data_IF_454636810694
#
_entry.id   IF_454636810694
#
_cell.length_a   1.000
_cell.length_b   1.000
_cell.length_c   1.000
_cell.angle_alpha   90.00
_cell.angle_beta   90.00
_cell.angle_gamma   90.00
#
_symmetry.space_group_name_H-M   'P 1'
#
loop_
_entity.id
_entity.type
_entity.pdbx_description
1 polymer ?
#
# COMPACT_ATOMS: atom_id res chain seq x y z
N UNK A 1 46.67 -28.10 -39.42
CA UNK A 1 46.43 -27.06 -38.52
C UNK A 1 44.95 -26.46 -38.75
N UNK A 2 44.09 -27.11 -38.74
CA UNK A 2 42.92 -26.66 -38.76
C UNK A 2 42.04 -27.25 -37.75
N UNK A 3 41.26 -26.61 -37.26
CA UNK A 3 39.99 -26.65 -36.22
C UNK A 3 39.98 -26.11 -34.61
N UNK A 4 40.43 -24.75 -34.56
CA UNK A 4 39.89 -24.85 -32.82
C UNK A 4 39.15 -22.98 -33.42
N UNK A 5 38.79 -22.17 -34.21
CA UNK A 5 38.09 -20.89 -34.09
C UNK A 5 36.64 -20.88 -34.65
N UNK A 6 36.39 -22.34 -35.08
CA UNK A 6 34.49 -22.60 -35.12
C UNK A 6 33.98 -22.49 -33.56
N UNK A 7 34.43 -23.07 -32.35
CA UNK A 7 34.05 -23.13 -31.06
C UNK A 7 33.81 -21.99 -30.49
N UNK A 8 34.82 -21.53 -30.28
CA UNK A 8 34.63 -19.97 -29.72
C UNK A 8 33.52 -18.72 -29.94
N UNK A 9 33.26 -18.97 -31.45
CA UNK A 9 32.34 -17.83 -31.80
C UNK A 9 30.63 -18.37 -31.46
N UNK A 10 30.79 -19.71 -31.31
CA UNK A 10 29.37 -20.68 -30.82
C UNK A 10 28.87 -19.70 -29.47
N UNK A 11 29.93 -20.22 -28.25
CA UNK A 11 29.83 -20.05 -27.13
C UNK A 11 29.43 -18.53 -27.29
N UNK A 12 30.60 -17.75 -27.51
CA UNK A 12 30.04 -15.87 -27.34
C UNK A 12 28.73 -15.71 -27.81
N UNK A 13 28.14 -16.02 -28.83
CA UNK A 13 26.81 -16.03 -29.02
C UNK A 13 25.42 -16.87 -27.96
N UNK A 14 25.92 -17.87 -27.47
CA UNK A 14 25.07 -18.23 -26.37
C UNK A 14 25.21 -17.35 -25.16
N UNK A 15 26.44 -16.68 -24.48
CA UNK A 15 26.13 -15.96 -23.56
C UNK A 15 25.64 -14.80 -23.71
N UNK A 16 25.46 -14.16 -24.69
CA UNK A 16 24.69 -13.14 -25.65
C UNK A 16 22.82 -12.94 -25.10
N UNK A 17 22.40 -14.24 -25.03
CA UNK A 17 20.64 -14.56 -25.04
C UNK A 17 20.63 -14.31 -23.46
N UNK A 18 21.93 -15.00 -22.28
CA UNK A 18 21.40 -14.83 -21.29
C UNK A 18 21.91 -13.62 -20.36
N UNK A 19 21.90 -12.46 -21.03
CA UNK A 19 21.62 -11.22 -20.41
C UNK A 19 20.74 -10.79 -19.58
N UNK A 20 20.73 -10.65 -18.56
CA UNK A 20 19.37 -10.35 -18.06
C UNK A 20 19.03 -9.16 -18.90
N UNK A 21 17.99 -8.76 -19.31
CA UNK A 21 17.56 -7.59 -19.98
C UNK A 21 17.32 -6.67 -18.79
N UNK A 22 17.90 -5.18 -18.59
CA UNK A 22 17.25 -3.97 -17.52
C UNK A 22 16.03 -3.88 -17.73
N UNK A 23 15.05 -4.42 -16.89
CA UNK A 23 13.81 -3.94 -16.95
C UNK A 23 13.95 -2.57 -16.15
N UNK A 24 13.01 -1.39 -16.93
CA UNK A 24 12.76 -0.59 -17.19
C UNK A 24 11.69 -0.33 -16.37
N UNK A 25 11.56 -0.23 -15.13
CA UNK A 25 10.88 0.14 -14.40
C UNK A 25 9.83 1.12 -15.05
N UNK A 26 8.86 0.85 -15.23
CA UNK A 26 8.00 2.06 -15.69
C UNK A 26 7.75 3.05 -14.43
N UNK A 27 7.99 4.41 -14.89
CA UNK A 27 7.71 5.94 -13.63
C UNK A 27 6.59 5.45 -13.87
N UNK A 28 6.41 5.50 -12.36
CA UNK A 28 4.61 5.91 -11.83
C UNK A 28 4.25 6.93 -12.20
N UNK A 29 3.03 7.42 -12.67
CA UNK A 29 2.12 8.78 -12.87
C UNK A 29 3.01 9.61 -11.65
N UNK A 30 2.78 10.61 -11.88
CA UNK A 30 2.63 11.74 -10.75
C UNK A 30 1.16 11.48 -9.63
N UNK A 31 0.09 10.96 -10.18
CA UNK A 31 -1.14 10.49 -10.13
C UNK A 31 -1.22 9.22 -8.96
N UNK A 32 -0.49 8.24 -9.58
CA UNK A 32 -0.02 7.10 -9.05
C UNK A 32 0.65 7.32 -7.79
N UNK A 33 1.60 7.77 -7.49
CA UNK A 33 2.90 8.36 -6.67
C UNK A 33 1.81 9.15 -5.44
N UNK A 34 1.08 9.84 -5.78
CA UNK A 34 0.54 10.90 -4.90
C UNK A 34 -0.83 9.77 -3.85
N UNK A 35 -1.12 9.48 -4.73
CA UNK A 35 -2.38 7.62 -4.55
C UNK A 35 -1.82 6.77 -3.40
N UNK A 36 -0.02 6.47 -4.27
CA UNK A 36 0.61 5.73 -2.98
C UNK A 36 0.69 6.22 -1.64
N UNK A 37 1.50 7.75 -1.93
CA UNK A 37 1.39 8.22 -0.59
C UNK A 37 0.63 8.42 0.73
N UNK A 38 -0.62 8.48 0.21
CA UNK A 38 -1.84 8.78 0.66
C UNK A 38 -2.60 7.87 1.53
N UNK A 39 -2.23 6.32 0.39
CA UNK A 39 -3.30 5.35 1.01
C UNK A 39 -2.35 4.47 2.01
N UNK A 40 -0.87 4.81 1.69
CA UNK A 40 -0.02 4.32 3.37
C UNK A 40 -0.29 4.85 4.15
N UNK A 41 -0.51 6.91 4.46
CA UNK A 41 -0.81 7.01 5.65
C UNK A 41 -1.91 6.66 6.26
N UNK A 42 -3.07 6.89 5.26
CA UNK A 42 -4.55 6.54 5.50
C UNK A 42 -5.06 5.03 6.04
N UNK A 43 -4.31 4.16 5.23
CA UNK A 43 -4.19 2.55 5.69
C UNK A 43 -3.57 2.82 7.03
N UNK A 44 -2.42 3.23 7.72
CA UNK A 44 -1.74 3.00 8.48
C UNK A 44 -2.24 3.74 9.54
N UNK A 45 -2.92 5.14 9.42
CA UNK A 45 -3.94 5.58 10.49
C UNK A 45 -4.73 5.21 10.90
N UNK A 46 -5.83 4.04 9.88
CA UNK A 46 -7.30 3.36 10.10
C UNK A 46 -6.57 2.33 11.14
N UNK A 47 -5.76 1.14 10.22
CA UNK A 47 -5.34 0.25 11.41
C UNK A 47 -4.85 -0.04 12.49
N UNK A 48 -3.95 1.77 12.80
CA UNK A 48 -3.59 1.76 14.23
C UNK A 48 -4.81 2.51 15.24
N UNK A 49 -6.16 3.04 14.44
CA UNK A 49 -7.25 3.14 15.04
C UNK A 49 -8.19 2.44 15.25
N UNK A 50 -8.57 1.03 14.28
CA UNK A 50 -9.16 -0.18 14.38
C UNK A 50 -8.38 -1.03 15.49
N UNK A 51 -7.18 -1.12 15.78
CA UNK A 51 -6.58 -2.00 16.85
C UNK A 51 -7.19 -1.27 18.27
N UNK A 52 -6.66 -0.38 18.10
CA UNK A 52 -6.70 0.03 19.57
C UNK A 52 -8.44 0.15 20.08
N UNK A 53 -9.45 1.07 19.04
CA UNK A 53 -10.44 0.80 19.75
C UNK A 53 -11.13 -0.69 19.76
N UNK A 54 -10.71 -1.53 18.77
CA UNK A 54 -10.93 -3.37 19.08
C UNK A 54 -10.64 -3.61 19.88
N UNK A 55 -9.27 -3.17 20.89
CA UNK A 55 -9.01 -3.49 22.10
C UNK A 55 -9.47 -3.26 23.31
N UNK A 56 -9.80 -1.62 23.02
CA UNK A 56 -10.50 -1.35 24.27
C UNK A 56 -11.78 -1.88 24.80
N UNK A 57 -12.44 -2.01 23.53
CA UNK A 57 -14.36 -2.32 23.50
C UNK A 57 -13.71 -4.20 23.92
N UNK A 58 -13.08 -4.38 23.63
CA UNK A 58 -12.97 -6.13 24.06
C UNK A 58 -12.83 -6.04 25.09
N UNK A 59 -11.83 -5.07 26.33
CA UNK A 59 -11.36 -4.62 27.66
C UNK A 59 -12.80 -4.73 28.22
N UNK A 60 -13.99 -3.53 27.59
CA UNK A 60 -14.71 -3.03 28.08
C UNK A 60 -16.02 -3.88 28.33
N UNK A 61 -15.76 -5.09 28.15
CA UNK A 61 -16.88 -6.44 27.61
C UNK A 61 -16.66 -7.40 28.64
N UNK A 62 -15.34 -7.43 29.13
CA UNK A 62 -14.28 -8.64 29.41
C UNK A 62 -14.08 -8.42 31.14
N UNK A 63 -14.04 -7.32 31.19
CA UNK A 63 -13.47 -6.87 32.56
C UNK A 63 -13.75 -5.49 32.91
N UNK A 64 -15.23 -5.47 33.15
CA UNK A 64 -16.53 -3.99 33.47
C UNK A 64 -15.95 -3.54 34.63
N UNK A 65 -15.16 -1.47 33.80
CA UNK A 65 -15.16 -1.25 35.31
C UNK A 65 -15.16 0.35 34.52
N UNK A 66 -15.73 1.46 34.97
CA UNK A 66 -15.66 2.56 34.54
C UNK A 66 -14.30 3.13 33.34
N UNK A 67 -13.37 3.31 34.10
CA UNK A 67 -12.16 3.60 33.39
C UNK A 67 -12.09 2.64 31.88
N UNK A 68 -12.06 1.06 31.89
CA UNK A 68 -12.39 0.87 30.30
C UNK A 68 -13.50 1.33 29.92
N UNK A 69 -15.10 1.45 30.30
CA UNK A 69 -16.07 2.52 29.70
C UNK A 69 -15.53 3.49 28.71
N UNK A 70 -14.87 4.30 30.01
CA UNK A 70 -14.28 5.50 29.12
C UNK A 70 -13.36 5.08 28.46
N UNK A 71 -11.96 4.25 28.58
CA UNK A 71 -11.37 4.17 26.87
C UNK A 71 -11.84 3.67 26.11
N UNK A 72 -12.56 2.90 26.09
CA UNK A 72 -14.02 2.08 25.02
C UNK A 72 -14.51 3.42 23.74
N UNK A 73 -15.04 4.78 25.31
CA UNK A 73 -15.64 6.11 24.64
C UNK A 73 -14.81 6.81 23.27
N UNK A 74 -13.63 6.73 24.39
CA UNK A 74 -12.62 7.85 23.85
C UNK A 74 -11.94 7.19 22.54
N UNK A 75 -11.94 5.83 22.35
CA UNK A 75 -10.81 5.12 21.08
C UNK A 75 -12.17 4.78 20.33
N UNK A 76 -13.29 4.79 20.39
CA UNK A 76 -14.63 4.93 19.74
C UNK A 76 -15.02 6.27 18.94
N UNK A 77 -14.53 7.13 19.65
CA UNK A 77 -14.37 8.80 19.19
C UNK A 77 -13.61 8.81 17.93
N UNK A 78 -12.42 8.82 18.72
CA UNK A 78 -11.02 8.73 17.48
C UNK A 78 -10.80 7.99 16.39
N UNK A 79 -11.82 7.02 16.73
CA UNK A 79 -12.09 6.47 15.57
C UNK A 79 -12.98 6.50 14.59
N UNK A 80 -13.82 6.95 15.15
CA UNK A 80 -15.02 7.67 14.37
C UNK A 80 -15.21 8.71 13.49
N UNK A 81 -14.10 9.90 14.04
CA UNK A 81 -13.52 11.35 13.83
C UNK A 81 -12.64 11.16 12.57
N UNK A 82 -11.51 9.64 12.78
CA UNK A 82 -11.31 9.29 11.37
C UNK A 82 -11.72 8.76 10.18
N UNK A 83 -12.57 8.10 10.51
CA UNK A 83 -13.59 7.54 9.32
C UNK A 83 -14.67 8.50 8.81
N UNK A 84 -15.49 9.55 9.19
CA UNK A 84 -15.76 10.81 9.40
C UNK A 84 -14.68 11.67 8.59
N UNK A 85 -13.66 11.68 8.49
CA UNK A 85 -12.79 13.01 8.00
C UNK A 85 -12.75 13.23 7.12
N UNK A 86 -13.79 14.31 6.45
CA UNK A 86 -13.78 14.62 4.99
C UNK A 86 -12.77 15.37 4.71
N UNK A 87 -11.39 15.64 4.85
CA UNK A 87 -10.06 15.62 4.51
C UNK A 87 -9.65 14.63 3.51
N UNK A 88 -9.83 13.10 4.26
CA UNK A 88 -9.76 11.87 3.64
C UNK A 88 -10.87 11.77 2.31
N UNK A 89 -11.67 11.79 2.83
CA UNK A 89 -13.03 11.84 1.93
C UNK A 89 -12.98 12.42 0.78
N UNK A 90 -12.44 13.79 0.76
CA UNK A 90 -12.47 14.43 -0.39
C UNK A 90 -10.79 14.57 -1.24
N UNK A 91 -9.84 14.13 -0.39
CA UNK A 91 -8.81 13.72 -1.12
C UNK A 91 -8.86 11.97 -2.13
N UNK A 92 -9.58 10.90 -1.28
CA UNK A 92 -9.97 10.16 -1.96
C UNK A 92 -10.98 10.27 -2.97
N UNK A 93 -11.55 10.82 -3.17
CA UNK A 93 -12.78 11.50 -4.37
C UNK A 93 -12.07 11.85 -5.50
N UNK A 94 -11.31 12.77 -4.92
CA UNK A 94 -10.11 13.79 -6.08
C UNK A 94 -9.46 12.71 -6.45
N UNK A 95 -8.71 12.02 -6.11
CA UNK A 95 -7.72 10.44 -6.65
C UNK A 95 -8.28 9.79 -7.35
N UNK A 96 -9.95 9.57 -7.38
CA UNK A 96 -11.20 8.42 -8.00
C UNK A 96 -11.26 9.09 -9.21
N UNK A 97 -11.11 10.41 -9.42
CA UNK A 97 -11.42 11.43 -10.86
C UNK A 97 -10.60 10.79 -11.60
N UNK A 98 -9.59 10.55 -11.34
CA UNK A 98 -8.01 10.03 -12.08
C UNK A 98 -7.89 8.57 -12.05
N UNK A 99 -9.11 8.01 -12.10
CA UNK A 99 -9.13 6.24 -11.72
C UNK A 99 -8.29 5.78 -12.94
N UNK A 100 -8.32 5.97 -13.94
CA UNK A 100 -7.78 5.54 -15.43
C UNK A 100 -5.89 5.51 -15.23
N UNK A 101 -5.42 6.63 -14.45
CA UNK A 101 -4.22 6.79 -14.21
C UNK A 101 -3.86 5.74 -12.63
N UNK A 102 -4.43 5.24 -12.42
CA UNK A 102 -4.23 4.65 -10.65
C UNK A 102 -4.35 3.12 -11.25
N UNK A 103 -3.12 2.20 -10.44
CA UNK A 103 -3.30 0.93 -10.37
C UNK A 103 -4.49 0.42 -9.75
N UNK A 104 -5.14 -1.00 -10.49
CA UNK A 104 -6.28 -1.80 -9.89
C UNK A 104 -6.61 -2.10 -8.59
N UNK A 105 -5.54 -2.64 -8.36
CA UNK A 105 -5.32 -2.35 -6.38
C UNK A 105 -5.45 -1.52 -5.70
N UNK A 106 -5.49 -0.25 -6.11
CA UNK A 106 -5.37 1.34 -5.78
C UNK A 106 -6.86 2.05 -5.76
N UNK A 107 -7.46 1.39 -6.96
CA UNK A 107 -8.98 1.84 -6.60
C UNK A 107 -9.76 0.62 -6.14
N UNK A 108 -9.16 -0.62 -6.23
CA UNK A 108 -10.24 -1.49 -4.68
C UNK A 108 -9.72 -1.60 -3.28
N UNK A 109 -8.94 -0.30 -3.19
CA UNK A 109 -8.41 -0.25 -1.73
C UNK A 109 -9.49 0.80 -1.30
#
# INVERSE_FOLDING_TARGET
MHAHKRSFLSHFLLLLILSPSPTIAATKSPVQERADRFLALANAGYQALYRVNSEAQWVAVTDVTPEHDAAAEATGKAYAAFNGNTAIINQTSELLTHEKELSELTVAS
#
